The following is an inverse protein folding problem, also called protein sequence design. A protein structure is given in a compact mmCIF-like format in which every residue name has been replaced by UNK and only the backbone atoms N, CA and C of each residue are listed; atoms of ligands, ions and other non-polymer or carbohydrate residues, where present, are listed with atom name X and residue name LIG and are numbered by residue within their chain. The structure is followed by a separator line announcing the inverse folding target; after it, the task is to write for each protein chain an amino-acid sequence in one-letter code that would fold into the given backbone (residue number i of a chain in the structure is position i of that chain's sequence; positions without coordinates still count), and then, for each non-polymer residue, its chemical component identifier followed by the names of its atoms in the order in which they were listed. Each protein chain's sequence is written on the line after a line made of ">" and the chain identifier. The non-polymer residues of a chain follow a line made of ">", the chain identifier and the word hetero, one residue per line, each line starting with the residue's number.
data_IF_295708142089
#
_entry.id   IF_295708142089
#
_cell.length_a   1.000
_cell.length_b   1.000
_cell.length_c   1.000
_cell.angle_alpha   90.00
_cell.angle_beta   90.00
_cell.angle_gamma   90.00
#
_symmetry.space_group_name_H-M   'P 1'
#
loop_
_entity.id
_entity.type
_entity.pdbx_description
1 polymer ?
#
# COMPACT_ATOMS: atom_id res chain seq x y z
N UNK A 1 -2.44 21.98 5.86
CA UNK A 1 -3.75 22.53 5.11
C UNK A 1 -3.58 21.34 3.89
N UNK A 2 -4.87 20.94 3.54
CA UNK A 2 -5.36 20.36 2.63
C UNK A 2 -6.17 21.18 1.68
N UNK A 3 -5.85 20.73 0.58
CA UNK A 3 -6.84 21.38 -0.37
C UNK A 3 -7.99 20.56 -0.90
N UNK A 4 -9.36 21.05 -0.58
CA UNK A 4 -10.64 20.66 -1.07
C UNK A 4 -11.12 22.02 -1.62
N UNK A 5 -12.22 21.51 -2.26
CA UNK A 5 -13.07 22.25 -3.33
C UNK A 5 -13.54 23.38 -2.93
N UNK A 6 -13.99 23.60 -1.76
CA UNK A 6 -13.77 24.90 -0.83
C UNK A 6 -12.81 25.72 -0.29
N UNK A 7 -11.67 25.33 -0.87
CA UNK A 7 -10.25 25.74 -0.31
C UNK A 7 -9.75 25.02 0.62
N UNK A 8 -8.78 25.61 1.44
CA UNK A 8 -7.50 24.89 2.07
C UNK A 8 -8.14 24.57 3.56
N UNK A 9 -8.30 23.56 4.38
CA UNK A 9 -8.69 22.67 5.45
C UNK A 9 -7.78 22.18 6.11
N UNK A 10 -7.76 22.53 7.44
CA UNK A 10 -6.99 21.99 8.38
C UNK A 10 -7.10 20.20 8.22
N UNK A 11 -5.92 19.48 7.84
CA UNK A 11 -5.92 18.03 7.98
C UNK A 11 -6.70 17.12 9.09
N UNK A 12 -6.77 17.95 10.34
CA UNK A 12 -7.59 17.29 11.46
C UNK A 12 -8.81 17.85 11.93
N UNK A 13 -9.11 18.29 10.56
CA UNK A 13 -10.56 18.92 10.49
C UNK A 13 -11.20 17.80 9.07
N UNK A 14 -11.05 17.31 8.68
CA UNK A 14 -11.27 17.05 7.57
C UNK A 14 -11.90 15.10 8.02
N UNK A 15 -13.12 14.94 7.45
CA UNK A 15 -13.68 13.97 7.63
C UNK A 15 -14.49 12.83 6.12
N UNK A 16 -14.49 11.79 6.99
CA UNK A 16 -14.77 10.89 5.66
C UNK A 16 -15.76 11.68 4.95
N UNK A 17 -15.98 11.12 3.36
CA UNK A 17 -17.38 11.51 2.56
C UNK A 17 -16.76 13.07 1.89
N UNK A 18 -16.11 13.81 2.80
CA UNK A 18 -15.28 15.41 2.31
C UNK A 18 -14.49 14.96 0.83
N UNK A 19 -14.46 15.48 -0.39
CA UNK A 19 -13.66 15.71 -1.39
C UNK A 19 -12.17 16.51 -1.07
N UNK A 20 -10.98 16.12 -1.47
CA UNK A 20 -9.61 16.63 -1.46
C UNK A 20 -8.88 16.40 -2.97
N UNK A 21 -8.25 17.36 -3.49
CA UNK A 21 -7.93 17.78 -4.53
C UNK A 21 -6.54 15.97 -4.24
N UNK A 22 -6.52 15.80 -5.60
CA UNK A 22 -5.80 14.48 -5.70
C UNK A 22 -5.52 14.27 -7.04
N UNK A 23 -4.17 14.09 -7.75
CA UNK A 23 -3.89 13.56 -8.50
C UNK A 23 -3.33 12.18 -9.13
N UNK A 24 -3.88 10.98 -9.95
CA UNK A 24 -3.36 9.87 -10.56
C UNK A 24 -2.05 9.86 -10.52
N UNK A 25 -1.62 9.21 -10.34
CA UNK A 25 0.13 8.94 -10.70
C UNK A 25 0.06 7.91 -12.20
N UNK A 26 -1.01 7.11 -12.35
CA UNK A 26 -0.72 6.51 -13.22
C UNK A 26 -1.14 7.25 -15.21
N UNK A 27 -2.40 7.92 -14.86
CA UNK A 27 -2.87 8.85 -16.17
C UNK A 27 -2.10 10.39 -15.73
N UNK A 28 -2.29 10.63 -14.69
CA UNK A 28 -1.33 12.02 -14.20
C UNK A 28 -3.03 13.06 -14.46
N UNK A 29 -3.93 12.51 -14.33
CA UNK A 29 -5.46 13.45 -14.70
C UNK A 29 -5.43 13.95 -12.59
N UNK A 30 -6.18 14.81 -12.98
CA UNK A 30 -6.53 15.52 -11.07
C UNK A 30 -7.64 15.83 -11.22
N UNK A 31 -7.69 15.75 -10.08
CA UNK A 31 -9.67 15.86 -9.65
C UNK A 31 -9.85 15.58 -7.75
N UNK A 32 -10.92 16.15 -8.03
CA UNK A 32 -11.44 15.97 -6.34
C UNK A 32 -11.74 14.53 -6.06
N UNK A 33 -11.42 13.69 -5.36
CA UNK A 33 -11.63 12.27 -4.82
C UNK A 33 -12.37 12.53 -3.33
N UNK A 34 -13.09 11.65 -2.69
CA UNK A 34 -13.85 11.49 -1.60
C UNK A 34 -12.71 11.10 -0.72
N UNK A 35 -12.40 11.63 0.93
CA UNK A 35 -11.80 10.99 1.57
C UNK A 35 -12.53 9.91 2.25
N UNK A 36 -12.02 8.14 2.09
CA UNK A 36 -12.31 7.40 2.68
C UNK A 36 -12.16 7.36 4.27
N UNK A 37 -10.99 7.44 4.91
CA UNK A 37 -10.90 7.55 6.23
C UNK A 37 -10.08 8.67 6.50
N UNK A 38 -9.39 9.02 7.66
CA UNK A 38 -8.49 9.97 8.30
C UNK A 38 -8.17 9.22 9.32
N UNK A 39 -6.70 9.24 9.76
CA UNK A 39 -6.23 8.63 10.43
C UNK A 39 -5.08 9.87 11.47
N UNK A 40 -5.10 9.50 12.51
CA UNK A 40 -3.80 10.30 13.50
C UNK A 40 -3.05 9.26 14.71
N UNK A 41 -1.74 9.43 14.05
CA UNK A 41 -0.82 8.87 15.16
C UNK A 41 0.28 9.71 15.63
N UNK A 42 1.14 9.41 16.37
CA UNK A 42 1.98 10.00 17.92
C UNK A 42 3.14 9.97 16.87
N UNK A 43 4.44 10.78 16.88
CA UNK A 43 5.53 10.41 16.72
C UNK A 43 6.39 11.05 17.36
N UNK A 44 7.52 10.52 18.01
CA UNK A 44 8.74 11.29 19.19
C UNK A 44 9.48 12.66 18.30
N UNK A 45 9.36 12.18 16.79
CA UNK A 45 10.35 13.58 15.89
C UNK A 45 9.15 14.50 15.36
N UNK A 46 9.62 15.70 14.98
CA UNK A 46 9.13 16.18 13.85
C UNK A 46 9.77 16.53 12.51
N UNK A 47 9.42 16.75 11.30
CA UNK A 47 10.02 16.86 10.34
C UNK A 47 9.79 18.31 10.26
N UNK A 48 10.49 19.41 9.68
CA UNK A 48 10.40 20.69 9.16
C UNK A 48 10.64 21.07 8.12
N UNK A 49 10.20 21.03 6.70
CA UNK A 49 10.58 20.93 5.82
C UNK A 49 10.47 22.63 4.96
N UNK A 50 11.11 23.43 4.65
CA UNK A 50 11.07 25.03 4.26
C UNK A 50 11.22 24.85 2.54
N UNK A 51 10.11 25.11 1.89
CA UNK A 51 9.90 25.11 0.44
C UNK A 51 9.60 26.58 -0.20
N UNK A 52 10.28 26.78 -1.13
CA UNK A 52 9.97 28.09 -2.22
C UNK A 52 9.61 28.18 -3.40
N UNK A 53 8.45 28.90 -4.00
CA UNK A 53 8.14 28.65 -4.85
C UNK A 53 8.86 29.46 -6.20
N UNK A 54 10.17 30.10 -5.81
CA UNK A 54 11.36 31.21 -6.28
C UNK A 54 10.91 32.32 -6.99
N UNK A 55 9.60 32.73 -6.52
CA UNK A 55 9.50 33.91 -7.27
C UNK A 55 8.96 35.09 -5.68
N UNK A 56 9.55 34.60 -4.82
CA UNK A 56 9.17 35.75 -3.75
C UNK A 56 7.95 34.73 -2.28
N UNK A 57 7.52 33.87 -2.16
CA UNK A 57 6.94 32.93 -1.49
C UNK A 57 8.03 32.01 -0.90
N UNK A 58 7.13 31.84 0.26
CA UNK A 58 8.07 29.79 0.85
C UNK A 58 7.07 29.95 2.33
N UNK A 59 7.11 28.08 2.51
CA UNK A 59 6.23 28.05 3.15
C UNK A 59 7.33 26.65 4.12
N UNK A 60 6.17 26.79 5.29
CA UNK A 60 6.90 25.56 6.07
C UNK A 60 5.81 24.54 5.85
N UNK A 61 6.64 23.37 6.00
CA UNK A 61 6.09 22.11 5.74
C UNK A 61 6.41 20.82 6.95
N UNK A 62 4.80 21.03 7.93
CA UNK A 62 5.21 19.86 8.81
C UNK A 62 4.54 18.41 8.90
N UNK A 63 5.82 17.29 9.11
CA UNK A 63 5.42 16.48 8.95
C UNK A 63 5.95 15.40 9.54
N UNK A 64 5.49 14.34 9.50
CA UNK A 64 6.58 12.87 10.17
C UNK A 64 7.71 12.25 9.57
N UNK A 65 8.80 11.27 9.82
CA UNK A 65 9.82 11.28 8.95
C UNK A 65 9.74 10.27 7.60
N UNK A 66 8.17 9.64 7.32
CA UNK A 66 8.22 9.08 6.41
C UNK A 66 7.26 9.37 5.25
N UNK A 67 6.30 10.28 5.47
CA UNK A 67 5.42 10.86 4.19
C UNK A 67 5.98 11.14 3.41
N UNK A 68 5.36 10.39 2.51
CA UNK A 68 6.15 10.78 1.02
C UNK A 68 5.71 12.04 0.58
N UNK A 69 6.82 13.00 -0.42
CA UNK A 69 6.13 14.10 -1.29
C UNK A 69 6.64 13.43 -2.85
N UNK A 70 6.21 14.20 -3.74
CA UNK A 70 6.32 13.80 -5.05
C UNK A 70 7.50 15.00 -5.60
N UNK A 71 8.36 14.54 -6.32
CA UNK A 71 9.77 15.03 -6.97
C UNK A 71 10.05 14.25 -8.35
N UNK A 72 10.04 14.55 -9.07
CA UNK A 72 10.67 14.09 -10.61
C UNK A 72 10.43 13.12 -10.71
N UNK A 73 9.02 12.21 -11.19
CA UNK A 73 8.85 10.92 -11.44
C UNK A 73 8.91 9.96 -10.19
N UNK A 74 9.11 10.11 -9.06
CA UNK A 74 9.60 9.26 -7.68
C UNK A 74 8.85 10.16 -6.15
N UNK A 75 8.48 9.39 -5.14
CA UNK A 75 8.27 9.53 -4.15
C UNK A 75 9.61 9.44 -2.80
N UNK A 76 9.55 10.60 -2.41
CA UNK A 76 10.51 11.34 -1.58
C UNK A 76 9.73 10.66 -0.04
N UNK A 77 10.58 10.38 0.63
CA UNK A 77 10.13 10.39 2.29
C UNK A 77 10.51 11.79 3.00
N UNK A 78 10.05 12.50 3.54
CA UNK A 78 10.32 13.61 4.40
C UNK A 78 11.95 13.68 5.11
N UNK A 79 12.09 12.77 5.66
CA UNK A 79 13.11 12.58 5.99
C UNK A 79 14.43 12.48 5.46
N UNK A 80 14.45 11.98 3.81
CA UNK A 80 15.24 12.07 3.00
C UNK A 80 15.33 13.21 2.01
N UNK A 81 14.39 14.13 2.16
CA UNK A 81 14.73 15.32 1.40
C UNK A 81 15.79 16.20 1.31
N UNK A 82 16.10 16.69 0.22
CA UNK A 82 17.69 17.52 0.56
C UNK A 82 17.08 18.35 -0.20
N UNK A 83 17.87 19.65 0.57
CA UNK A 83 18.34 21.19 -0.39
C UNK A 83 18.16 20.94 -2.25
N UNK A 84 16.95 21.85 -3.28
CA UNK A 84 17.55 21.34 -4.11
C UNK A 84 16.57 20.62 -4.41
N UNK A 85 15.82 19.79 -3.89
CA UNK A 85 14.86 18.78 -4.82
C UNK A 85 13.14 20.04 -5.06
N UNK A 86 13.29 19.40 -5.98
CA UNK A 86 11.50 20.20 -6.37
C UNK A 86 10.35 19.04 -6.33
N UNK A 87 9.50 19.29 -5.51
CA UNK A 87 8.48 19.29 -4.70
C UNK A 87 6.86 19.61 -6.36
N UNK A 88 6.39 18.80 -6.64
CA UNK A 88 5.23 19.24 -7.82
C UNK A 88 4.11 19.90 -6.43
N UNK A 89 3.66 20.95 -7.56
CA UNK A 89 2.44 21.87 -6.93
C UNK A 89 1.22 21.18 -7.80
N UNK A 90 0.03 21.68 -6.90
CA UNK A 90 -1.21 21.70 -7.63
C UNK A 90 -1.52 22.07 -9.21
N UNK A 91 -0.96 23.05 -9.28
CA UNK A 91 -0.88 23.99 -11.04
C UNK A 91 0.22 22.63 -12.05
N UNK A 92 0.81 22.15 -10.80
CA UNK A 92 2.09 21.33 -11.69
C UNK A 92 3.10 22.01 -11.98
N UNK A 93 3.03 23.48 -11.55
CA UNK A 93 4.77 24.06 -10.86
C UNK A 93 5.44 23.02 -9.90
N UNK A 94 6.31 23.86 -9.76
CA UNK A 94 7.40 23.09 -8.30
C UNK A 94 7.86 24.30 -7.51
N UNK A 95 7.94 23.85 -6.14
CA UNK A 95 8.69 24.24 -4.75
C UNK A 95 9.94 23.14 -4.77
N UNK A 96 11.04 24.50 -4.59
CA UNK A 96 11.91 24.18 -3.87
C UNK A 96 12.39 23.93 -2.69
N UNK A 97 12.54 22.71 -2.45
CA UNK A 97 13.18 22.64 -0.78
C UNK A 97 14.70 23.38 -0.61
N UNK A 98 14.27 24.06 0.73
CA UNK A 98 15.49 24.93 1.18
C UNK A 98 16.06 24.39 2.22
N UNK A 99 15.81 24.30 2.79
CA UNK A 99 16.02 23.51 4.09
C UNK A 99 15.17 22.37 4.79
N UNK A 100 15.46 21.69 5.38
CA UNK A 100 15.26 20.56 6.24
C UNK A 100 15.69 20.22 7.65
N UNK A 101 15.01 19.66 8.81
CA UNK A 101 15.24 20.14 9.98
C UNK A 101 14.06 18.68 10.62
N UNK A 102 15.06 17.47 11.57
CA UNK A 102 14.60 17.01 12.11
C UNK A 102 14.43 17.62 13.86
N UNK A 103 13.46 17.46 14.11
CA UNK A 103 13.72 17.98 15.82
C UNK A 103 12.77 16.50 16.53
N UNK A 104 14.01 16.96 17.69
CA UNK A 104 12.84 15.64 19.00
C UNK A 104 11.98 16.28 19.41
N UNK A 105 10.83 16.54 18.92
CA UNK A 105 9.64 16.86 19.13
C UNK A 105 8.40 16.43 18.98
N UNK A 106 7.77 15.96 19.99
CA UNK A 106 6.43 14.63 19.80
C UNK A 106 5.42 15.29 18.32
N UNK A 107 5.10 15.02 17.64
CA UNK A 107 4.24 15.47 16.62
C UNK A 107 2.80 14.45 16.46
N UNK A 108 1.64 14.82 16.53
CA UNK A 108 0.43 14.22 16.19
C UNK A 108 0.20 14.09 14.87
N UNK A 109 0.40 13.62 13.65
CA UNK A 109 0.44 13.32 12.69
C UNK A 109 -0.72 12.67 12.08
N UNK A 110 -1.69 13.81 11.10
CA UNK A 110 -2.88 13.01 10.47
C UNK A 110 -2.51 12.51 8.85
N UNK A 111 -3.00 11.81 8.25
CA UNK A 111 -3.12 11.10 7.33
C UNK A 111 -4.73 10.68 6.39
N UNK A 112 -4.76 10.46 5.06
CA UNK A 112 -5.91 10.49 4.53
C UNK A 112 -6.22 9.56 3.70
N UNK A 113 -6.70 8.34 3.88
CA UNK A 113 -7.56 7.57 2.55
C UNK A 113 -8.13 7.95 1.69
N UNK A 114 -7.38 8.60 0.53
CA UNK A 114 -8.33 8.90 -0.89
C UNK A 114 -8.58 7.74 -1.68
N UNK A 115 -9.89 8.01 -1.86
CA UNK A 115 -10.40 7.17 -2.86
C UNK A 115 -9.39 6.93 -4.35
N UNK A 116 -9.62 6.09 -4.73
CA UNK A 116 -8.53 5.78 -6.11
C UNK A 116 -7.60 5.88 -6.28
N UNK A 117 -6.60 7.28 -5.93
CA UNK A 117 -5.41 7.70 -6.16
C UNK A 117 -4.71 7.76 -5.20
N UNK A 118 -5.05 7.80 -3.83
CA UNK A 118 -4.29 7.43 -3.02
C UNK A 118 -3.46 8.90 -2.23
N UNK A 119 -3.75 9.91 -3.29
CA UNK A 119 -2.80 11.27 -3.08
C UNK A 119 -3.68 12.37 -2.70
N UNK A 120 -3.23 13.58 -1.93
CA UNK A 120 -3.29 14.73 -2.01
C UNK A 120 -2.61 15.73 -2.11
N UNK A 121 -3.20 16.81 -1.91
CA UNK A 121 -2.18 18.11 -1.91
C UNK A 121 -2.40 19.07 -0.42
N UNK A 122 -0.96 18.95 0.52
CA UNK A 122 -0.87 19.49 1.52
C UNK A 122 -0.14 21.45 1.19
N UNK A 123 -0.45 22.27 1.90
CA UNK A 123 0.38 23.46 2.48
C UNK A 123 0.47 23.77 3.98
N UNK A 124 1.26 24.98 4.07
CA UNK A 124 1.22 25.39 5.59
C UNK A 124 0.55 25.92 5.92
N UNK A 125 0.37 26.01 7.04
CA UNK A 125 -1.18 26.79 7.76
C UNK A 125 -1.30 28.33 7.49
N UNK A 126 0.06 29.22 7.46
CA UNK A 126 0.28 30.65 6.92
C UNK A 126 0.75 30.56 5.68
N UNK A 127 0.71 29.87 4.54
CA UNK A 127 1.17 29.59 3.51
C UNK A 127 0.71 30.42 2.28
N UNK A 128 1.12 31.13 1.67
CA UNK A 128 0.23 31.68 0.43
C UNK A 128 0.97 31.08 -0.80
N UNK A 129 1.57 30.09 -0.93
CA UNK A 129 2.28 29.13 -1.99
C UNK A 129 0.41 28.14 -1.99
N UNK A 130 0.69 27.81 -2.97
CA UNK A 130 0.28 26.32 -3.31
C UNK A 130 0.93 25.01 -2.29
N UNK A 131 -0.25 24.43 -2.61
CA UNK A 131 -0.12 22.82 -2.19
C UNK A 131 0.81 21.88 -2.55
N UNK A 132 1.69 21.48 -2.16
CA UNK A 132 2.59 20.04 -2.80
C UNK A 132 2.07 18.75 -2.79
N UNK A 133 2.24 18.10 -3.47
CA UNK A 133 1.16 16.93 -4.09
C UNK A 133 2.14 15.44 -2.64
N UNK A 134 1.67 15.21 -2.08
CA UNK A 134 1.47 14.06 -1.49
C UNK A 134 1.15 12.51 -1.17
N UNK A 135 1.46 11.54 -1.30
CA UNK A 135 0.74 9.93 -0.94
C UNK A 135 0.40 9.31 0.42
N UNK A 136 -0.45 9.21 0.58
CA UNK A 136 -1.22 8.47 1.69
C UNK A 136 -0.10 7.11 1.99
N UNK A 137 0.24 6.38 1.54
CA UNK A 137 1.06 5.63 1.47
C UNK A 137 2.63 5.62 1.77
N UNK A 138 3.15 5.30 2.90
CA UNK A 138 4.51 5.38 3.07
C UNK A 138 5.23 4.73 2.17
N UNK A 139 6.37 5.58 1.50
CA UNK A 139 7.36 4.84 0.44
C UNK A 139 7.88 3.55 0.78
N UNK A 140 7.45 3.03 1.94
CA UNK A 140 7.45 1.45 2.20
C UNK A 140 6.82 0.77 1.91
N UNK A 141 6.00 0.55 0.82
CA UNK A 141 5.59 -0.41 -0.34
C UNK A 141 7.11 -0.76 -0.66
N UNK A 142 7.30 -0.98 -0.14
CA UNK A 142 9.15 -1.84 -0.17
C UNK A 142 8.81 -2.36 -1.77
N UNK A 143 9.30 -2.51 -2.54
CA UNK A 143 9.21 -3.52 -4.00
C UNK A 143 9.66 -4.95 -3.77
N UNK A 144 9.22 -5.71 -4.20
CA UNK A 144 9.80 -7.18 -3.53
C UNK A 144 11.59 -7.05 -4.64
N UNK A 145 11.92 -7.50 -3.80
CA UNK A 145 13.54 -7.47 -4.16
C UNK A 145 13.48 -8.86 -4.39
N UNK A 146 13.34 -9.86 -4.76
CA UNK A 146 13.18 -11.25 -4.46
C UNK A 146 11.90 -12.13 -5.58
N UNK A 147 12.32 -12.29 -6.87
CA UNK A 147 11.08 -13.47 -6.83
C UNK A 147 9.93 -14.11 -5.61
N UNK A 148 8.40 -14.61 -6.35
CA UNK A 148 8.23 -15.30 -4.97
C UNK A 148 8.40 -16.58 -5.35
N UNK A 149 9.02 -17.06 -4.52
CA UNK A 149 9.12 -18.44 -3.97
C UNK A 149 8.07 -19.11 -2.70
N UNK A 150 7.34 -20.04 -3.15
CA UNK A 150 6.21 -20.96 -1.55
C UNK A 150 7.24 -21.33 -0.64
N UNK A 151 8.66 -22.09 -1.23
CA UNK A 151 9.20 -22.41 -0.19
C UNK A 151 9.74 -21.95 0.68
N UNK A 152 10.54 -21.21 -0.13
CA UNK A 152 11.54 -20.21 0.82
C UNK A 152 11.00 -18.87 1.80
N UNK A 153 10.19 -18.11 1.06
CA UNK A 153 8.68 -17.03 1.68
C UNK A 153 7.78 -17.60 2.63
N UNK A 154 7.53 -18.63 2.21
CA UNK A 154 5.94 -19.60 2.94
C UNK A 154 6.27 -20.98 4.01
N UNK A 155 7.24 -20.97 3.52
CA UNK A 155 7.51 -22.47 4.09
C UNK A 155 7.30 -24.15 3.19
N UNK A 156 7.67 -25.17 3.35
CA UNK A 156 6.89 -25.98 2.66
C UNK A 156 5.91 -26.97 2.71
N UNK A 157 5.36 -27.02 4.37
CA UNK A 157 4.29 -27.89 5.01
C UNK A 157 3.62 -27.18 5.53
N UNK A 158 2.91 -26.27 4.74
CA UNK A 158 1.80 -25.58 5.65
C UNK A 158 0.32 -25.90 5.45
N UNK A 159 0.21 -26.77 4.24
CA UNK A 159 -1.16 -27.52 4.51
C UNK A 159 -1.12 -28.94 4.94
N UNK A 160 0.13 -29.22 5.83
CA UNK A 160 0.09 -30.50 6.70
C UNK A 160 -0.10 -30.41 7.86
N UNK A 161 -0.39 -28.98 8.95
CA UNK A 161 -0.72 -28.78 10.12
C UNK A 161 -2.27 -28.98 10.51
N UNK A 162 -2.73 -28.95 11.61
CA UNK A 162 -4.31 -29.49 12.40
C UNK A 162 -4.92 -28.25 10.90
N UNK A 163 -4.82 -26.98 11.22
CA UNK A 163 -6.21 -26.63 10.21
C UNK A 163 -6.80 -27.13 9.02
N UNK A 164 -4.64 -27.04 8.44
CA UNK A 164 -5.22 -27.95 6.89
C UNK A 164 -6.05 -29.43 6.58
N UNK A 165 -5.51 -29.96 7.88
CA UNK A 165 -6.21 -31.29 8.04
C UNK A 165 -7.99 -30.93 7.81
N UNK A 166 -8.01 -30.34 9.00
CA UNK A 166 -9.30 -29.81 9.34
C UNK A 166 -10.21 -29.35 8.39
N UNK A 167 -9.29 -28.90 7.39
CA UNK A 167 -10.01 -27.80 6.68
C UNK A 167 -10.20 -29.05 5.61
N UNK A 168 -9.61 -30.28 4.99
CA UNK A 168 -9.37 -31.30 4.12
C UNK A 168 -10.66 -32.45 4.68
N UNK A 169 -11.07 -32.79 6.06
CA UNK A 169 -11.85 -33.62 6.37
C UNK A 169 -13.76 -32.41 6.65
N UNK A 170 -13.31 -31.33 6.31
CA UNK A 170 -14.60 -30.59 6.37
C UNK A 170 -15.07 -30.51 4.66
N UNK A 171 -14.10 -30.16 3.59
CA UNK A 171 -14.31 -30.30 2.12
C UNK A 171 -14.68 -31.85 1.79
N UNK A 172 -14.45 -33.21 2.47
CA UNK A 172 -14.63 -34.66 2.06
C UNK A 172 -16.39 -34.75 2.23
N UNK A 173 -16.65 -34.84 0.79
CA UNK A 173 -18.10 -35.44 0.52
C UNK A 173 -19.03 -33.99 -0.04
N UNK A 174 -18.24 -32.71 -0.06
CA UNK A 174 -18.62 -31.59 -0.37
C UNK A 174 -18.42 -31.10 -1.49
N UNK A 175 -19.22 -30.51 -2.59
CA UNK A 175 -19.54 -29.97 -3.61
C UNK A 175 -17.85 -29.18 -3.83
N UNK A 176 -16.87 -29.02 -4.61
CA UNK A 176 -16.10 -28.19 -5.03
C UNK A 176 -16.61 -26.95 -5.12
N UNK A 177 -16.07 -26.09 -4.71
CA UNK A 177 -16.25 -24.09 -4.74
C UNK A 177 -16.21 -23.82 -6.42
N UNK A 178 -14.97 -24.24 -7.03
CA UNK A 178 -14.82 -24.29 -8.08
C UNK A 178 -15.67 -25.24 -9.21
N UNK A 179 -16.09 -26.36 -9.25
CA UNK A 179 -16.21 -26.90 -10.28
C UNK A 179 -17.85 -27.71 -10.27
N UNK A 180 -18.38 -27.70 -8.93
CA UNK A 180 -19.50 -28.76 -8.22
C UNK A 180 -18.90 -29.75 -7.51
N UNK A 181 -18.14 -30.14 -8.81
CA UNK A 181 -18.01 -31.85 -8.25
C UNK A 181 -17.44 -32.14 -7.15
N UNK A 182 -18.04 -33.36 -6.22
CA UNK A 182 -18.02 -33.79 -4.88
C UNK A 182 -16.14 -34.09 -4.76
N UNK A 183 -16.19 -33.61 -3.43
CA UNK A 183 -14.97 -33.96 -3.32
C UNK A 183 -14.46 -35.38 -2.44
N UNK A 184 -14.03 -36.05 -2.75
CA UNK A 184 -13.32 -37.88 -2.26
C UNK A 184 -11.95 -37.56 -2.15
N UNK A 185 -11.76 -38.30 -0.93
CA UNK A 185 -10.37 -38.74 -0.71
C UNK A 185 -9.29 -39.67 -1.74
N UNK A 186 -8.34 -40.07 -2.07
CA UNK A 186 -7.60 -40.91 -2.88
C UNK A 186 -8.26 -40.90 -4.18
N UNK A 187 -8.93 -39.62 -4.33
CA UNK A 187 -9.36 -38.95 -6.08
C UNK A 187 -8.93 -37.95 -6.46
N UNK A 188 -8.71 -37.51 -8.01
CA UNK A 188 -8.46 -36.60 -8.54
C UNK A 188 -9.62 -35.34 -7.95
N UNK A 189 -10.68 -35.16 -6.75
CA UNK A 189 -11.24 -34.34 -6.49
C UNK A 189 -11.20 -34.34 -5.19
N UNK A 190 -10.04 -34.99 -4.71
CA UNK A 190 -9.56 -34.72 -3.37
C UNK A 190 -9.67 -33.72 -2.57
N UNK A 191 -9.95 -32.82 -1.73
CA UNK A 191 -10.27 -32.16 -1.53
C UNK A 191 -8.54 -31.46 -0.95
N UNK A 192 -8.16 -29.70 -1.49
CA UNK A 192 -7.40 -29.48 -1.09
C UNK A 192 -6.96 -27.76 -0.35
N UNK A 193 -6.73 -27.62 0.78
CA UNK A 193 -6.67 -26.71 1.49
C UNK A 193 -6.56 -25.50 0.68
N UNK A 194 -6.95 -23.88 0.80
CA UNK A 194 -7.17 -22.74 -0.18
C UNK A 194 -6.57 -21.63 0.84
N UNK A 195 -5.92 -21.18 0.06
CA UNK A 195 -5.22 -20.01 1.17
C UNK A 195 -6.16 -18.09 0.95
N UNK A 196 -6.73 -17.61 1.33
CA UNK A 196 -7.50 -16.58 0.92
C UNK A 196 -6.71 -15.55 1.49
N UNK A 197 -6.27 -14.60 1.04
CA UNK A 197 -5.93 -14.86 -0.62
C UNK A 197 -4.58 -15.62 -0.89
N UNK A 198 -4.66 -16.40 -2.01
CA UNK A 198 -3.84 -16.94 -2.58
C UNK A 198 -2.41 -16.38 -2.25
N UNK A 199 -1.36 -17.28 -1.84
CA UNK A 199 0.45 -16.56 -1.13
C UNK A 199 0.88 -15.74 -1.96
N UNK A 200 0.95 -16.29 -3.63
CA UNK A 200 1.18 -15.35 -4.41
C UNK A 200 0.90 -14.11 -4.46
N UNK A 201 -0.59 -13.70 -4.18
CA UNK A 201 -0.85 -12.51 -4.57
C UNK A 201 -0.94 -11.52 -3.19
N UNK A 202 -1.00 -12.63 -1.79
CA UNK A 202 -0.57 -12.21 -0.98
C UNK A 202 1.02 -11.55 -0.38
N UNK A 203 1.82 -11.87 -1.44
CA UNK A 203 3.27 -11.67 -1.53
C UNK A 203 3.48 -10.77 -2.71
N UNK A 204 2.90 -9.91 -3.51
CA UNK A 204 3.19 -8.85 -4.42
C UNK A 204 1.89 -7.75 -4.33
N UNK A 205 0.52 -8.22 -3.58
CA UNK A 205 -0.56 -7.18 -3.90
C UNK A 205 -0.63 -7.03 -2.26
N UNK A 206 -0.93 -7.36 -1.14
CA UNK A 206 -0.81 -7.27 0.04
C UNK A 206 0.32 -7.60 1.26
N UNK A 207 1.67 -6.75 0.59
CA UNK A 207 2.43 -6.42 1.39
C UNK A 207 3.37 -7.54 1.82
N UNK A 208 3.08 -8.93 1.53
CA UNK A 208 3.92 -10.37 2.21
C UNK A 208 5.40 -9.83 2.15
N UNK A 209 5.80 -9.37 0.58
CA UNK A 209 7.32 -9.19 0.64
C UNK A 209 8.00 -8.30 1.22
N UNK A 210 7.07 -7.32 2.04
CA UNK A 210 7.81 -6.76 2.98
C UNK A 210 7.88 -7.63 4.68
N UNK A 211 7.19 -8.42 4.72
CA UNK A 211 7.60 -9.31 6.08
C UNK A 211 8.38 -10.39 5.96
N UNK A 212 8.53 -10.79 7.06
CA UNK A 212 9.86 -11.60 7.88
C UNK A 212 9.26 -13.08 7.00
N UNK A 213 9.93 -14.02 6.26
CA UNK A 213 9.71 -15.35 6.40
C UNK A 213 8.43 -16.10 7.86
N UNK A 214 9.05 -15.90 9.06
CA UNK A 214 8.22 -16.04 10.10
C UNK A 214 6.94 -15.66 9.74
N UNK A 215 6.91 -14.49 9.52
CA UNK A 215 5.51 -13.70 9.57
C UNK A 215 4.89 -14.13 8.21
N UNK A 216 5.33 -14.57 7.53
CA UNK A 216 4.46 -15.17 6.52
C UNK A 216 4.16 -16.69 6.15
N UNK A 217 4.85 -17.35 6.58
CA UNK A 217 4.69 -18.48 7.36
C UNK A 217 3.58 -18.61 8.41
N UNK A 218 3.52 -17.92 9.47
CA UNK A 218 2.03 -17.91 10.45
C UNK A 218 1.30 -17.72 9.64
N UNK A 219 0.82 -16.33 8.55
CA UNK A 219 -0.28 -16.07 7.87
C UNK A 219 -0.61 -16.99 6.97
N UNK A 220 0.32 -17.83 6.12
CA UNK A 220 -0.48 -18.85 5.65
C UNK A 220 -0.92 -20.13 6.10
N UNK A 221 -0.77 -20.44 7.70
CA UNK A 221 -0.88 -21.33 8.30
C UNK A 221 -2.72 -20.77 8.94
N UNK A 222 -2.89 -19.35 9.06
CA UNK A 222 -4.14 -18.67 9.40
C UNK A 222 -4.90 -18.55 8.60
N UNK A 223 -4.34 -17.96 6.88
CA UNK A 223 -4.94 -17.75 5.60
C UNK A 223 -5.98 -18.87 4.99
N UNK A 224 -6.15 -20.40 5.91
CA UNK A 224 -6.27 -21.53 5.40
C UNK A 224 -8.15 -21.21 5.00
N UNK A 225 -8.50 -21.00 4.57
CA UNK A 225 -10.01 -20.99 4.16
C UNK A 225 -10.81 -21.90 3.17
N UNK A 226 -11.42 -22.80 3.96
CA UNK A 226 -12.31 -23.81 2.45
C UNK A 226 -11.14 -24.80 2.30
N UNK A 227 -11.74 -25.55 0.68
CA UNK A 227 -10.98 -26.63 0.32
C UNK A 227 -11.38 -25.93 -1.15
N UNK A 228 -10.46 -26.72 -2.27
CA UNK A 228 -11.09 -26.97 -3.69
C UNK A 228 -11.16 -28.07 -4.31
N UNK A 229 -11.18 -29.17 -5.19
CA UNK A 229 -10.79 -30.24 -5.83
C UNK A 229 -9.29 -30.26 -6.52
N UNK A 230 -8.73 -30.92 -5.91
CA UNK A 230 -7.44 -31.42 -6.55
C UNK A 230 -6.71 -30.58 -8.00
N UNK A 231 -8.22 -31.62 -8.71
CA UNK A 231 -8.12 -30.67 -10.03
C UNK A 231 -8.42 -28.78 -10.56
N UNK A 232 -8.91 -28.37 -9.81
CA UNK A 232 -9.36 -26.86 -9.77
C UNK A 232 -7.77 -26.34 -8.78
N UNK A 233 -7.75 -26.58 -8.01
CA UNK A 233 -6.26 -26.53 -7.24
C UNK A 233 -5.17 -26.35 -8.26
N UNK A 234 -4.58 -27.54 -8.79
CA UNK A 234 -3.81 -27.88 -9.62
C UNK A 234 -3.81 -26.51 -11.15
N UNK A 235 -5.49 -25.96 -11.66
CA UNK A 235 -5.34 -25.36 -12.93
C UNK A 235 -5.26 -23.70 -11.75
N UNK A 236 -5.65 -23.49 -10.66
CA UNK A 236 -5.41 -22.20 -9.94
C UNK A 236 -3.59 -22.16 -9.94
N UNK A 237 -2.90 -23.04 -9.06
CA UNK A 237 -1.69 -23.30 -9.53
C UNK A 237 -0.95 -22.78 -10.61
N UNK A 238 -1.50 -23.30 -11.55
CA UNK A 238 -0.88 -22.99 -12.99
C UNK A 238 -1.27 -21.02 -13.73
N UNK A 239 -2.57 -21.03 -12.88
CA UNK A 239 -2.81 -19.26 -13.51
C UNK A 239 -2.02 -18.41 -12.23
N UNK A 240 -1.68 -19.13 -10.98
CA UNK A 240 -0.82 -18.64 -9.99
C UNK A 240 0.87 -18.22 -10.60
N UNK A 241 1.22 -19.26 -11.20
CA UNK A 241 2.72 -19.31 -11.87
C UNK A 241 2.92 -18.53 -12.94
N UNK A 242 1.65 -18.25 -13.95
CA UNK A 242 1.46 -16.95 -14.90
C UNK A 242 1.75 -15.42 -14.31
N UNK A 243 0.68 -15.10 -13.20
CA UNK A 243 0.72 -13.97 -12.35
C UNK A 243 1.76 -13.83 -11.88
N UNK A 244 2.81 -15.04 -11.37
CA UNK A 244 3.88 -14.62 -10.37
C UNK A 244 5.15 -14.08 -11.85
N UNK A 245 5.27 -14.51 -13.12
CA UNK A 245 5.90 -14.26 -13.69
C UNK A 245 5.79 -12.49 -14.19
N UNK A 246 4.46 -12.40 -14.27
CA UNK A 246 4.06 -10.99 -14.69
C UNK A 246 4.65 -10.25 -13.81
N UNK A 247 4.38 -10.44 -12.71
CA UNK A 247 4.65 -9.61 -11.65
C UNK A 247 6.04 -9.58 -11.44
N UNK A 248 6.93 -10.56 -11.53
CA UNK A 248 8.03 -10.21 -11.26
C UNK A 248 9.14 -9.13 -12.89
N UNK A 249 8.25 -9.63 -14.04
CA UNK A 249 8.71 -8.70 -14.93
C UNK A 249 7.90 -7.04 -14.66
N UNK A 250 7.32 -7.00 -13.88
CA UNK A 250 6.83 -5.83 -13.64
C UNK A 250 7.60 -5.08 -12.68
N UNK A 251 8.09 -5.93 -11.71
CA UNK A 251 9.26 -5.82 -10.35
C UNK A 251 10.92 -5.98 -11.17
N UNK A 252 11.06 -6.36 -12.41
CA UNK A 252 12.59 -6.29 -12.79
C UNK A 252 13.60 -7.28 -11.87
N UNK A 253 12.22 -8.13 -11.70
CA UNK A 253 12.96 -9.54 -10.70
C UNK A 253 12.85 -11.03 -11.45
#
# INVERSE_FOLDING_TARGET
>A
MVKTADGYKAIARIRAGESVLSKDEASGETGYKPVTARYGNPYQETVYIEVSDGIGNSQTLISNRIHPFYSDGKWIKAEDLKAGIRLLSESGKTQTVRNIVVKPKPLKAYNLTVADWHTYFVKGDKAETEGVWVHNDCPTKLKPTERYNRQTHYGGSQTDGARAQAARQAGEGKPCPTCGRIQIFGTKTAPSPQHEPPLVKHYYEHGGHSMSNADRAKHARESIKGTQCLTCQRKEGAMMSRYSREQAKKHGL
#
